data_IF_380514234887
#
_entry.id   IF_380514234887
#
_cell.length_a   1.000
_cell.length_b   1.000
_cell.length_c   1.000
_cell.angle_alpha   90.00
_cell.angle_beta   90.00
_cell.angle_gamma   90.00
#
_symmetry.space_group_name_H-M   'P 1'
#
loop_
_entity.id
_entity.type
_entity.pdbx_description
1 polymer ?
#
# COMPACT_ATOMS: atom_id res chain seq x y z
N UNK A 1 -17.11 14.87 -71.03
CA UNK A 1 -16.22 14.67 -70.10
C UNK A 1 -16.76 14.72 -68.98
N UNK A 2 -17.38 14.04 -68.41
CA UNK A 2 -18.18 14.56 -66.24
C UNK A 2 -17.38 13.65 -66.02
N UNK A 3 -16.90 14.97 -64.78
CA UNK A 3 -15.95 14.51 -63.89
C UNK A 3 -16.29 13.96 -62.76
N UNK A 4 -17.02 12.76 -62.19
CA UNK A 4 -17.71 12.22 -61.11
C UNK A 4 -16.88 12.24 -59.61
N UNK A 5 -17.15 13.60 -58.62
CA UNK A 5 -16.12 13.45 -57.35
C UNK A 5 -16.78 12.39 -56.18
N UNK A 6 -16.01 11.68 -56.44
CA UNK A 6 -16.32 10.90 -55.17
C UNK A 6 -16.60 11.03 -53.63
N UNK A 7 -17.26 11.79 -52.75
CA UNK A 7 -16.88 12.37 -51.78
C UNK A 7 -16.79 10.53 -50.84
N UNK A 8 -15.31 10.30 -50.19
CA UNK A 8 -15.26 9.40 -49.28
C UNK A 8 -15.86 10.07 -47.63
N UNK A 9 -17.24 9.83 -47.32
CA UNK A 9 -17.64 10.04 -46.30
C UNK A 9 -16.72 9.23 -45.14
N UNK A 10 -16.30 9.67 -44.02
CA UNK A 10 -15.39 9.32 -43.10
C UNK A 10 -16.39 9.20 -42.04
N UNK A 11 -17.12 8.31 -41.36
CA UNK A 11 -17.80 7.75 -40.50
C UNK A 11 -17.07 7.47 -39.17
N UNK A 12 -16.59 8.81 -38.49
CA UNK A 12 -15.71 8.86 -37.33
C UNK A 12 -17.16 8.50 -36.22
N UNK A 13 -17.37 6.82 -35.73
CA UNK A 13 -17.89 6.65 -34.65
C UNK A 13 -17.16 6.80 -33.61
N UNK A 14 -17.48 7.74 -32.78
CA UNK A 14 -16.79 8.45 -31.15
C UNK A 14 -17.93 7.18 -30.85
N UNK A 15 -16.84 6.04 -30.49
CA UNK A 15 -17.03 5.23 -29.34
C UNK A 15 -17.04 6.62 -27.99
N UNK A 16 -18.06 6.66 -27.49
CA UNK A 16 -18.57 7.22 -26.22
C UNK A 16 -18.76 5.64 -25.11
N UNK A 17 -17.15 5.50 -25.10
CA UNK A 17 -16.93 4.31 -24.00
C UNK A 17 -17.52 4.94 -22.50
N UNK A 18 -18.17 4.37 -22.32
CA UNK A 18 -18.86 4.44 -20.70
C UNK A 18 -17.06 4.50 -19.96
N UNK A 19 -16.27 4.55 -19.22
CA UNK A 19 -15.11 4.69 -18.65
C UNK A 19 -15.58 3.37 -17.40
N UNK A 20 -15.10 2.19 -18.21
CA UNK A 20 -15.21 1.07 -17.39
C UNK A 20 -14.62 1.45 -15.98
N UNK A 21 -15.20 1.07 -14.63
CA UNK A 21 -15.31 1.14 -13.71
C UNK A 21 -14.29 -0.02 -13.55
N UNK A 22 -12.83 0.21 -13.13
CA UNK A 22 -11.80 -0.62 -13.30
C UNK A 22 -12.28 -1.40 -11.69
N UNK A 23 -12.44 -2.82 -12.00
CA UNK A 23 -12.95 -3.84 -10.70
C UNK A 23 -11.38 -4.32 -10.02
N UNK A 24 -10.50 -4.28 -10.14
CA UNK A 24 -9.33 -3.99 -9.17
C UNK A 24 -9.64 -3.09 -8.52
N UNK A 25 -9.93 -2.03 -8.14
CA UNK A 25 -10.40 -0.99 -7.24
C UNK A 25 -11.63 -1.23 -6.41
N UNK A 26 -12.25 -2.07 -6.76
CA UNK A 26 -13.60 -2.68 -6.09
C UNK A 26 -13.09 -3.08 -4.75
N UNK A 27 -12.78 -2.90 -3.13
CA UNK A 27 -12.94 -3.48 -2.50
C UNK A 27 -13.70 -5.20 -2.06
N UNK A 28 -14.86 -5.03 -2.91
CA UNK A 28 -15.50 -6.71 -3.19
C UNK A 28 -15.25 -6.93 -3.74
N UNK A 29 -14.62 -6.93 -4.86
CA UNK A 29 -13.34 -7.84 -5.65
C UNK A 29 -12.48 -8.75 -4.49
N UNK A 30 -11.75 -7.86 -3.69
CA UNK A 30 -10.52 -8.14 -3.00
C UNK A 30 -10.69 -9.39 -1.86
N UNK A 31 -12.56 -8.85 -1.25
CA UNK A 31 -12.69 -9.88 -0.31
C UNK A 31 -13.27 -10.97 -0.72
N UNK A 32 -13.05 -11.69 -1.84
CA UNK A 32 -13.35 -12.64 -2.21
C UNK A 32 -11.66 -13.81 -2.48
N UNK A 33 -10.98 -13.07 -2.30
CA UNK A 33 -9.43 -13.54 -2.34
C UNK A 33 -9.21 -14.27 -3.45
N UNK A 34 -9.31 -13.51 -4.47
CA UNK A 34 -9.08 -13.50 -6.01
C UNK A 34 -7.86 -14.48 -5.99
N UNK A 35 -7.87 -15.34 -6.82
CA UNK A 35 -6.47 -15.74 -7.57
C UNK A 35 -6.21 -14.97 -8.34
N UNK A 36 -3.91 -15.34 -8.49
CA UNK A 36 -3.66 -14.74 -9.52
C UNK A 36 -3.95 -14.38 -10.91
N UNK A 37 -4.72 -16.50 -11.65
CA UNK A 37 -5.27 -15.91 -13.05
C UNK A 37 -6.46 -15.25 -12.94
N UNK A 38 -7.57 -14.99 -11.94
CA UNK A 38 -8.63 -13.95 -11.78
C UNK A 38 -8.03 -12.88 -11.93
N UNK A 39 -7.01 -12.45 -11.44
CA UNK A 39 -6.48 -11.27 -11.19
C UNK A 39 -5.97 -10.70 -13.09
N UNK A 40 -5.17 -11.61 -13.15
CA UNK A 40 -4.80 -12.00 -15.08
C UNK A 40 -6.10 -11.60 -15.75
N UNK A 41 -7.01 -12.27 -15.48
CA UNK A 41 -8.07 -12.28 -16.27
C UNK A 41 -8.96 -10.92 -16.83
N UNK A 42 -9.23 -9.81 -14.79
CA UNK A 42 -9.13 -8.82 -15.04
C UNK A 42 -8.57 -7.42 -16.14
N UNK A 43 -7.01 -8.10 -15.64
CA UNK A 43 -5.99 -6.80 -16.21
C UNK A 43 -6.17 -7.30 -18.22
N UNK A 44 -7.33 -8.47 -18.42
CA UNK A 44 -6.97 -8.65 -20.13
C UNK A 44 -8.15 -7.84 -20.39
N UNK A 45 -9.23 -7.90 -19.66
CA UNK A 45 -10.36 -6.93 -19.72
C UNK A 45 -10.38 -5.33 -20.11
N UNK A 46 -8.74 -4.79 -19.57
CA UNK A 46 -8.57 -3.50 -19.75
C UNK A 46 -8.54 -3.30 -18.42
N UNK A 47 -8.90 -3.67 -17.23
CA UNK A 47 -8.62 -3.17 -16.13
C UNK A 47 -7.35 -2.77 -15.60
N UNK A 48 -6.90 -1.54 -15.63
CA UNK A 48 -5.37 -1.02 -14.98
C UNK A 48 -4.78 -1.50 -13.93
N UNK A 49 -3.59 -2.38 -13.40
CA UNK A 49 -3.23 -3.12 -12.35
C UNK A 49 -2.25 -1.45 -11.76
N UNK A 50 -2.12 -0.90 -12.23
CA UNK A 50 -1.32 0.34 -11.74
C UNK A 50 -2.19 1.73 -11.68
N UNK A 51 -3.41 1.78 -11.84
CA UNK A 51 -4.33 3.24 -11.57
C UNK A 51 -5.08 3.66 -10.27
N UNK A 52 -4.42 4.65 -10.08
CA UNK A 52 -5.26 5.09 -9.05
C UNK A 52 -6.58 5.81 -9.28
N UNK A 53 -7.29 4.89 -7.77
CA UNK A 53 -8.73 5.91 -7.72
C UNK A 53 -8.40 7.59 -7.49
N UNK A 54 -9.69 8.25 -6.80
CA UNK A 54 -9.77 10.14 -6.76
C UNK A 54 -9.00 9.95 -5.39
N UNK A 55 -8.89 8.68 -4.66
CA UNK A 55 -8.38 8.41 -3.16
C UNK A 55 -6.99 8.25 -3.39
N UNK A 56 -6.16 7.92 -4.58
CA UNK A 56 -5.11 7.70 -4.40
C UNK A 56 -4.63 6.17 -3.84
N UNK A 57 -5.88 5.76 -4.04
CA UNK A 57 -5.79 3.95 -4.01
C UNK A 57 -5.95 3.38 -5.20
N UNK A 58 -4.78 2.36 -5.02
CA UNK A 58 -3.99 1.39 -6.41
C UNK A 58 -4.30 -0.08 -6.09
N UNK A 59 -4.81 -0.96 -6.95
CA UNK A 59 -4.74 -2.28 -6.66
C UNK A 59 -3.91 -2.88 -5.92
N UNK A 60 -2.78 -2.68 -6.02
CA UNK A 60 -1.64 -2.84 -4.57
C UNK A 60 -2.40 -2.86 -3.63
N UNK A 61 -2.60 -1.47 -3.14
CA UNK A 61 -3.04 -1.21 -1.64
C UNK A 61 -4.71 -1.59 -1.61
N UNK A 62 -5.00 -1.94 -2.63
CA UNK A 62 -6.54 -2.64 -2.46
C UNK A 62 -6.59 -3.71 -2.00
N UNK A 63 -5.24 -4.90 -2.33
CA UNK A 63 -5.14 -6.13 -2.29
C UNK A 63 -4.39 -6.02 -0.65
N UNK A 64 -3.67 -5.61 -0.33
CA UNK A 64 -2.98 -5.45 0.97
C UNK A 64 -4.29 -5.17 2.44
N UNK A 65 -5.08 -4.25 1.68
CA UNK A 65 -5.90 -3.52 2.86
C UNK A 65 -6.89 -4.54 3.06
N UNK A 66 -7.44 -5.75 2.12
CA UNK A 66 -8.26 -6.39 1.95
C UNK A 66 -7.62 -8.04 2.27
N UNK A 67 -6.41 -8.30 2.70
CA UNK A 67 -5.68 -9.28 3.09
C UNK A 67 -5.15 -10.12 1.60
N UNK A 68 -5.60 -9.81 0.42
CA UNK A 68 -5.34 -10.65 -0.37
C UNK A 68 -3.61 -11.66 0.02
N UNK A 69 -3.64 -13.12 -1.09
CA UNK A 69 -2.47 -13.35 -1.09
C UNK A 69 -1.10 -12.60 -0.86
N UNK A 70 -0.17 -13.72 -0.90
CA UNK A 70 1.18 -12.47 -1.26
C UNK A 70 1.75 -12.60 -2.47
N UNK A 71 1.41 -13.90 -2.97
CA UNK A 71 1.82 -14.37 -4.18
C UNK A 71 0.86 -13.39 -5.32
N UNK A 72 -0.44 -13.02 -4.90
CA UNK A 72 -1.55 -12.18 -6.12
C UNK A 72 -0.96 -10.33 -5.66
N UNK A 73 -0.23 -10.14 -4.47
CA UNK A 73 0.43 -9.12 -4.37
C UNK A 73 1.40 -8.79 -4.85
N UNK A 74 2.25 -9.49 -4.50
CA UNK A 74 3.82 -10.09 -5.84
C UNK A 74 3.48 -10.03 -7.42
N UNK A 75 2.59 -10.44 -7.58
CA UNK A 75 2.47 -10.08 -9.25
C UNK A 75 1.60 -9.00 -9.68
N UNK A 76 1.19 -8.20 -8.58
CA UNK A 76 0.52 -7.00 -8.94
C UNK A 76 1.76 -5.97 -8.79
N UNK A 77 2.80 -6.33 -7.95
CA UNK A 77 3.76 -5.37 -7.45
C UNK A 77 4.85 -5.13 -8.83
N UNK A 78 4.80 -6.64 -9.90
CA UNK A 78 5.74 -6.98 -11.10
C UNK A 78 5.09 -6.23 -12.40
N UNK A 79 3.92 -5.21 -12.03
CA UNK A 79 2.82 -4.87 -13.11
C UNK A 79 3.65 -3.26 -13.42
N UNK A 80 3.72 -3.49 -14.94
CA UNK A 80 4.25 -2.16 -14.97
C UNK A 80 3.37 -1.03 -14.75
N UNK A 81 4.19 0.19 -13.43
CA UNK A 81 3.57 1.25 -12.80
C UNK A 81 3.01 1.08 -11.57
N UNK A 82 3.72 0.00 -10.88
CA UNK A 82 3.62 -0.17 -9.73
C UNK A 82 5.43 -0.56 -9.28
N UNK A 83 6.30 0.79 -9.28
CA UNK A 83 7.38 1.01 -8.15
C UNK A 83 7.21 0.55 -6.55
N UNK A 84 8.61 0.07 -6.37
CA UNK A 84 8.47 0.36 -5.03
C UNK A 84 8.27 1.44 -3.89
N UNK A 85 8.37 2.64 -4.50
CA UNK A 85 8.52 3.73 -4.12
C UNK A 85 7.37 4.74 -4.74
N UNK A 86 6.59 3.88 -5.35
CA UNK A 86 5.19 4.56 -5.71
C UNK A 86 4.28 5.01 -4.51
N UNK A 87 3.89 6.39 -4.89
CA UNK A 87 3.49 7.10 -3.28
C UNK A 87 1.85 6.88 -4.08
N UNK A 88 0.99 6.40 -2.73
CA UNK A 88 -0.07 6.44 -2.94
C UNK A 88 -1.38 7.41 -2.11
N UNK A 89 -2.26 7.11 -1.64
CA UNK A 89 -2.92 7.90 -0.22
C UNK A 89 -2.30 8.58 0.39
N UNK A 90 -2.06 10.03 0.95
CA UNK A 90 -1.58 10.37 2.27
C UNK A 90 0.09 10.05 1.67
N UNK A 91 0.18 10.06 0.52
CA UNK A 91 1.75 9.69 -0.03
C UNK A 91 2.48 8.85 0.55
N UNK A 92 1.75 7.70 0.65
CA UNK A 92 2.54 6.47 1.72
C UNK A 92 2.17 5.73 0.28
N UNK A 93 3.90 4.67 0.83
CA UNK A 93 4.66 3.81 0.10
C UNK A 93 3.86 2.17 0.51
N UNK A 94 4.10 1.16 -0.20
CA UNK A 94 3.90 0.02 -0.40
C UNK A 94 3.97 -0.80 0.88
N UNK A 95 5.72 -0.25 1.22
CA UNK A 95 6.16 -0.39 2.79
C UNK A 95 5.31 -0.45 3.99
N UNK A 96 4.68 1.66 4.24
CA UNK A 96 3.61 1.84 5.12
C UNK A 96 2.28 0.94 4.89
N UNK A 97 1.72 0.76 4.37
CA UNK A 97 0.48 -0.43 4.08
C UNK A 97 0.75 -1.87 4.46
N UNK A 98 1.97 -2.29 3.82
CA UNK A 98 2.37 -3.55 4.46
C UNK A 98 2.53 -3.77 6.14
N UNK A 99 3.53 -2.78 6.52
CA UNK A 99 3.88 -2.68 8.24
C UNK A 99 2.59 -2.57 8.82
N UNK A 100 1.52 -1.50 8.09
CA UNK A 100 0.21 -1.55 8.45
C UNK A 100 -0.63 -2.54 9.04
N UNK A 101 -0.41 -3.26 8.03
CA UNK A 101 -1.28 -4.72 7.60
C UNK A 101 -0.69 -5.81 8.92
N UNK A 102 0.72 -5.66 9.14
CA UNK A 102 0.88 -6.74 10.17
C UNK A 102 1.71 -7.82 8.99
N UNK A 103 1.97 -7.60 7.79
CA UNK A 103 2.34 -8.81 7.02
C UNK A 103 3.86 -8.41 6.75
N UNK A 104 4.21 -9.16 7.55
CA UNK A 104 6.20 -9.05 7.82
C UNK A 104 6.67 -9.75 6.52
N UNK A 105 6.01 -10.80 5.51
CA UNK A 105 6.72 -11.38 4.36
C UNK A 105 6.21 -10.32 3.33
N UNK A 106 5.49 -9.36 3.28
CA UNK A 106 5.57 -8.42 2.26
C UNK A 106 6.65 -6.89 3.09
N UNK A 107 6.31 -6.97 3.89
CA UNK A 107 7.66 -6.41 4.60
C UNK A 107 8.83 -6.40 3.96
N UNK A 108 8.98 -8.18 4.55
CA UNK A 108 10.54 -8.33 3.71
C UNK A 108 10.33 -8.23 2.27
N UNK A 109 9.65 -8.56 1.57
CA UNK A 109 9.79 -8.60 0.16
C UNK A 109 10.18 -7.00 0.23
N UNK A 110 9.23 -6.03 0.10
CA UNK A 110 9.60 -4.83 -0.01
C UNK A 110 11.01 -3.84 0.40
N UNK A 111 11.37 -4.62 1.53
CA UNK A 111 12.56 -4.04 1.93
C UNK A 111 13.94 -4.68 0.73
N UNK A 112 13.32 -5.43 0.72
CA UNK A 112 14.93 -6.55 -0.62
C UNK A 112 14.81 -6.21 -1.68
N UNK A 113 13.20 -5.39 -2.35
CA UNK A 113 13.40 -4.74 -3.37
C UNK A 113 13.80 -3.42 -3.37
N UNK A 114 14.07 -2.99 -2.06
CA UNK A 114 15.04 -1.16 -2.14
C UNK A 114 13.94 -0.36 -1.67
N UNK A 115 12.76 -0.65 -0.86
CA UNK A 115 11.78 0.34 0.04
C UNK A 115 12.55 0.96 0.69
N UNK A 116 12.10 2.63 0.56
CA UNK A 116 13.23 3.12 1.83
C UNK A 116 12.59 2.89 2.89
N UNK A 117 13.15 2.47 4.20
CA UNK A 117 12.32 2.12 5.62
C UNK A 117 12.64 3.22 6.45
N UNK A 118 13.20 4.58 5.59
CA UNK A 118 12.79 5.69 6.38
C UNK A 118 12.12 6.60 5.86
N UNK A 119 11.75 6.30 5.15
CA UNK A 119 10.16 7.52 4.40
C UNK A 119 9.16 7.61 4.90
N UNK A 120 8.51 8.81 5.15
CA UNK A 120 7.61 9.71 6.05
C UNK A 120 6.64 10.10 4.62
N UNK A 121 5.23 9.60 5.24
CA UNK A 121 4.28 9.82 4.20
C UNK A 121 3.74 11.34 4.41
N UNK A 122 2.67 12.28 4.05
CA UNK A 122 2.25 13.61 3.44
C UNK A 122 1.74 13.93 5.29
N UNK A 123 1.88 13.39 6.25
CA UNK A 123 1.58 13.75 7.67
C UNK A 123 2.70 13.17 8.38
N UNK A 124 3.96 13.09 7.73
CA UNK A 124 5.15 12.81 8.91
C UNK A 124 5.05 11.42 9.15
N UNK A 125 4.81 10.72 8.91
CA UNK A 125 4.61 9.26 9.82
C UNK A 125 5.51 8.31 8.57
N UNK A 126 6.80 8.11 9.62
CA UNK A 126 7.53 7.36 9.24
C UNK A 126 6.77 5.52 9.05
N UNK A 127 7.65 5.09 8.21
CA UNK A 127 7.04 3.50 8.44
C UNK A 127 6.79 2.72 9.55
N UNK A 128 7.89 2.45 10.39
CA UNK A 128 7.61 2.14 11.99
C UNK A 128 6.18 2.54 12.81
N UNK A 129 6.23 4.26 12.68
CA UNK A 129 5.28 5.18 13.27
C UNK A 129 3.43 4.57 12.97
N UNK A 130 3.46 4.59 11.53
CA UNK A 130 2.22 4.35 10.82
C UNK A 130 2.15 2.91 10.93
N UNK A 131 3.16 1.84 11.62
CA UNK A 131 2.56 0.87 11.99
C UNK A 131 1.60 0.41 12.93
N UNK A 132 2.31 1.31 13.58
CA UNK A 132 2.18 1.52 15.40
C UNK A 132 1.02 2.43 15.93
N UNK A 133 0.62 3.17 14.86
CA UNK A 133 -0.44 4.51 14.78
C UNK A 133 -1.54 3.10 14.43
N UNK A 134 -1.38 2.44 13.23
CA UNK A 134 -2.57 1.61 12.69
C UNK A 134 -2.68 0.58 13.48
N UNK A 135 -1.97 0.22 14.73
CA UNK A 135 -2.35 -0.96 15.55
C UNK A 135 -1.98 -1.96 14.72
N UNK A 136 -0.93 -2.31 14.65
CA UNK A 136 -0.16 -3.29 14.12
C UNK A 136 0.07 -4.62 15.33
N UNK A 137 0.00 -5.28 15.57
CA UNK A 137 0.54 -6.15 17.04
C UNK A 137 1.03 -7.16 16.22
N UNK A 138 2.02 -7.38 14.93
CA UNK A 138 3.00 -8.38 14.98
C UNK A 138 4.27 -7.71 15.27
N UNK A 139 5.18 -7.99 16.24
CA UNK A 139 5.72 -7.66 16.74
C UNK A 139 7.31 -8.04 15.38
N UNK A 140 7.29 -9.17 15.34
CA UNK A 140 8.18 -9.33 14.21
C UNK A 140 8.40 -8.79 12.88
N UNK A 141 7.28 -7.29 12.49
CA UNK A 141 7.14 -6.27 11.78
C UNK A 141 8.13 -5.38 12.11
N UNK A 142 8.11 -5.18 13.58
CA UNK A 142 8.55 -3.93 13.96
C UNK A 142 10.18 -4.60 13.82
N UNK A 143 10.66 -5.73 14.39
CA UNK A 143 11.78 -6.46 14.51
C UNK A 143 12.67 -6.29 13.11
N UNK A 144 11.80 -6.81 12.14
CA UNK A 144 12.54 -6.36 10.13
C UNK A 144 12.85 -4.73 9.77
N UNK A 145 12.03 -3.63 10.81
CA UNK A 145 12.14 -2.81 10.47
C UNK A 145 13.34 -1.88 11.47
N UNK A 146 13.33 -2.60 12.33
CA UNK A 146 14.00 -2.24 13.39
C UNK A 146 16.12 -2.65 12.83
N UNK A 147 15.70 -4.12 12.36
CA UNK A 147 16.89 -4.88 12.04
C UNK A 147 17.47 -4.29 10.44
N UNK A 148 16.73 -3.36 9.45
CA UNK A 148 16.46 -2.73 8.75
C UNK A 148 17.19 -1.33 8.43
N UNK A 149 17.29 -0.68 10.07
CA UNK A 149 17.86 0.46 10.31
C UNK A 149 17.18 1.68 10.75
N UNK A 150 15.82 1.22 10.88
CA UNK A 150 14.79 2.46 11.78
C UNK A 150 15.15 1.78 13.10
N UNK A 151 15.19 3.43 13.80
CA UNK A 151 15.42 3.72 15.08
C UNK A 151 14.32 3.20 15.68
N UNK A 152 14.25 2.73 16.63
CA UNK A 152 12.35 2.24 17.81
C UNK A 152 12.56 3.46 18.58
N UNK A 153 13.49 4.23 18.94
CA UNK A 153 13.06 5.17 19.75
C UNK A 153 12.75 6.79 19.11
N UNK A 154 12.75 6.34 17.02
CA UNK A 154 12.16 7.63 16.77
C UNK A 154 10.90 8.12 17.53
N UNK A 155 10.59 9.68 17.22
CA UNK A 155 9.44 10.66 17.36
C UNK A 155 9.00 11.25 16.63
N UNK A 156 7.85 11.03 16.35
CA UNK A 156 6.77 11.84 15.54
C UNK A 156 7.10 13.30 15.57
N UNK A 157 6.09 14.03 14.74
CA UNK A 157 6.40 15.75 14.93
C UNK A 157 5.85 15.71 16.43
N UNK A 158 5.21 15.57 16.74
CA UNK A 158 4.21 15.68 17.98
C UNK A 158 5.22 15.40 19.44
N UNK A 159 6.44 14.88 19.14
CA UNK A 159 7.28 14.32 20.52
C UNK A 159 6.79 12.59 20.82
N UNK A 160 5.38 12.44 19.99
CA UNK A 160 5.10 11.00 20.55
C UNK A 160 6.10 9.56 20.15
N UNK A 161 6.56 8.69 20.91
CA UNK A 161 7.34 7.66 20.09
C UNK A 161 6.18 6.32 20.26
N UNK A 162 6.89 5.18 19.60
CA UNK A 162 6.36 3.76 19.22
C UNK A 162 5.20 3.86 20.36
N UNK A 163 4.98 4.16 21.69
CA UNK A 163 4.71 3.45 22.83
C UNK A 163 3.18 4.56 23.05
N UNK A 164 3.47 5.83 22.71
CA UNK A 164 2.28 6.14 22.30
C UNK A 164 1.26 6.62 21.69
N UNK A 165 1.65 5.80 20.04
CA UNK A 165 1.32 5.45 19.42
C UNK A 165 0.46 4.11 19.26
N UNK A 166 1.05 3.29 20.24
CA UNK A 166 0.20 1.89 20.14
C UNK A 166 -0.52 2.12 21.46
N UNK A 167 -0.27 3.02 22.05
CA UNK A 167 -1.75 2.45 23.47
C UNK A 167 -2.85 2.30 23.33
N UNK A 168 -3.66 3.09 22.20
CA UNK A 168 -4.84 3.16 22.00
C UNK A 168 -5.09 1.53 21.48
N UNK A 169 -4.53 0.65 20.94
CA UNK A 169 -4.58 -0.64 20.65
C UNK A 169 -3.87 -1.52 21.62
N UNK A 170 -3.21 -1.21 22.32
CA UNK A 170 -2.51 -2.38 23.25
C UNK A 170 -3.26 -2.64 24.58
N UNK A 171 -4.21 -3.61 24.22
CA UNK A 171 -5.56 -3.84 25.27
C UNK A 171 -5.00 -4.87 26.22
N UNK A 172 -3.61 -5.69 25.80
CA UNK A 172 -2.80 -6.06 26.91
C UNK A 172 -1.51 -5.90 27.30
N UNK A 173 -1.03 -4.68 27.22
CA UNK A 173 -0.24 -4.14 27.19
C UNK A 173 1.42 -5.26 26.43
N UNK A 174 1.07 -5.83 25.94
CA UNK A 174 1.96 -6.66 25.04
C UNK A 174 3.61 -5.67 24.47
N UNK A 175 2.74 -4.63 23.14
CA UNK A 175 3.32 -3.80 22.85
C UNK A 175 4.39 -3.03 23.75
N UNK A 176 3.46 -2.73 24.45
CA UNK A 176 4.40 -1.94 25.63
C UNK A 176 5.71 -2.51 26.22
N UNK A 177 5.29 -3.50 26.86
CA UNK A 177 6.54 -4.62 27.42
C UNK A 177 8.00 -5.14 25.95
N UNK A 178 7.04 -4.44 24.79
CA UNK A 178 8.04 -4.93 23.73
C UNK A 178 8.87 -3.88 23.77
N UNK A 179 8.16 -2.59 23.16
CA UNK A 179 9.00 -1.64 22.73
C UNK A 179 9.76 -1.10 24.41
N UNK A 180 9.88 -1.03 25.17
CA UNK A 180 10.33 -1.00 26.37
C UNK A 180 11.55 -1.95 26.24
N UNK A 181 11.05 -3.09 26.16
CA UNK A 181 12.08 -4.38 25.71
C UNK A 181 13.38 -3.65 25.08
N UNK A 182 12.96 -3.15 23.75
CA UNK A 182 13.60 -1.99 22.77
C UNK A 182 13.90 -0.49 23.39
N UNK A 183 14.02 -0.28 24.09
CA UNK A 183 14.83 0.82 24.94
C UNK A 183 13.98 1.79 24.83
N UNK A 184 12.56 2.01 24.84
CA UNK A 184 11.46 3.06 24.32
C UNK A 184 10.98 3.08 25.87
N UNK A 185 10.85 4.55 25.92
CA UNK A 185 10.29 4.82 27.61
C UNK A 185 9.13 5.40 27.00
N UNK A 186 8.18 5.35 28.78
CA UNK A 186 7.01 6.32 27.79
C UNK A 186 7.34 7.71 28.78
N UNK A 187 8.22 7.80 29.00
CA UNK A 187 8.23 9.19 30.15
C UNK A 187 9.57 9.84 29.33
N UNK A 188 9.85 9.48 27.70
CA UNK A 188 10.92 10.21 26.73
C UNK A 188 9.42 11.35 26.15
N UNK A 189 9.31 12.83 27.12
CA UNK A 189 8.53 13.45 26.51
C UNK A 189 9.45 14.56 26.14
N UNK A 190 10.66 14.36 26.19
CA UNK A 190 11.47 15.63 26.09
C UNK A 190 12.35 15.94 24.81
#
# INVERSE_FOLDING_TARGET
>A
MRKTFFAALFIFASFLGKAQKNTLLDGGFWKNNPSIETVKTEISKGNDPAQQNPGFFDPVVMAINNKASNEVIEFLLAQNGNTVDKKTHHSRTYLQWAAAAGNLELVNLLIKKGSDVHYKDSHGASVIGYAAESGNQNTAVYDALIKAGVDPKEKNEDGANLIHLTIAHDTDLKLLDYFTSKGVSFQDND
#
